data_IF_919944577658
#
_entry.id   IF_919944577658
#
_cell.length_a   1.000
_cell.length_b   1.000
_cell.length_c   1.000
_cell.angle_alpha   90.00
_cell.angle_beta   90.00
_cell.angle_gamma   90.00
#
_symmetry.space_group_name_H-M   'P 1'
#
loop_
_entity.id
_entity.type
_entity.pdbx_description
1 polymer ?
#
# COMPACT_ATOMS: atom_id res chain seq x y z
N UNK A 1 1.11 -2.79 -2.87
CA UNK A 1 1.32 -1.68 -1.81
C UNK A 1 2.71 -1.19 -1.56
N UNK A 2 3.26 -0.28 -1.19
CA UNK A 2 4.53 -0.15 -0.59
C UNK A 2 3.93 0.33 0.97
N UNK A 3 4.33 -0.49 1.69
CA UNK A 3 4.41 -0.04 3.26
C UNK A 3 5.36 0.20 4.30
N UNK A 4 5.80 1.39 4.85
CA UNK A 4 5.75 1.95 5.42
C UNK A 4 6.36 0.80 7.54
N UNK A 5 6.74 0.78 7.71
CA UNK A 5 6.85 -0.25 9.19
C UNK A 5 7.93 0.15 10.25
N UNK A 6 7.21 1.23 11.27
CA UNK A 6 7.90 1.23 12.24
C UNK A 6 7.75 0.83 13.33
N UNK A 7 8.44 -0.05 13.86
CA UNK A 7 8.27 -0.95 15.41
C UNK A 7 9.66 -1.30 15.91
N UNK A 8 9.69 -0.97 16.97
CA UNK A 8 11.31 -1.17 17.28
C UNK A 8 11.46 -2.72 18.26
N UNK A 9 10.32 -3.40 18.38
CA UNK A 9 9.81 -5.02 18.68
C UNK A 9 10.35 -5.40 17.07
N UNK A 10 11.22 -5.99 17.56
CA UNK A 10 12.55 -6.88 16.29
C UNK A 10 11.68 -8.11 15.99
N UNK A 11 10.93 -8.29 17.13
CA UNK A 11 10.12 -9.88 16.64
C UNK A 11 9.08 -9.62 16.21
N UNK A 12 7.88 -8.73 16.67
CA UNK A 12 6.61 -8.02 15.86
C UNK A 12 7.26 -7.69 14.60
N UNK A 13 7.68 -7.01 14.26
CA UNK A 13 8.49 -6.00 13.33
C UNK A 13 8.22 -6.99 12.10
N UNK A 14 9.15 -8.21 12.55
CA UNK A 14 9.24 -9.40 11.39
C UNK A 14 8.31 -10.22 11.15
N UNK A 15 7.62 -10.36 12.03
CA UNK A 15 6.16 -11.04 11.99
C UNK A 15 5.43 -10.71 10.85
N UNK A 16 5.19 -9.24 11.41
CA UNK A 16 4.26 -7.90 10.49
C UNK A 16 4.63 -7.82 8.97
N UNK A 17 5.96 -7.57 8.94
CA UNK A 17 6.81 -7.58 7.50
C UNK A 17 6.63 -9.03 6.33
N UNK A 18 7.06 -10.13 7.08
CA UNK A 18 6.58 -11.42 6.56
C UNK A 18 5.08 -11.51 6.27
N UNK A 19 3.87 -11.75 6.92
CA UNK A 19 2.86 -11.30 6.74
C UNK A 19 2.16 -10.26 5.51
N UNK A 20 2.82 -9.27 6.01
CA UNK A 20 2.48 -8.00 4.62
C UNK A 20 3.25 -8.64 3.22
N UNK A 21 4.43 -9.24 3.38
CA UNK A 21 4.80 -9.43 2.10
C UNK A 21 4.39 -10.93 1.52
N UNK A 22 3.53 -11.67 2.24
CA UNK A 22 2.81 -13.02 1.95
C UNK A 22 1.65 -12.23 1.01
N UNK A 23 1.19 -11.01 1.58
CA UNK A 23 -0.16 -10.47 1.05
C UNK A 23 0.58 -9.11 -0.37
N UNK A 24 1.79 -9.52 -0.78
CA UNK A 24 2.26 -8.85 -2.16
C UNK A 24 2.27 -7.50 -1.92
N UNK A 25 3.06 -7.41 -0.72
CA UNK A 25 3.19 -5.45 -0.43
C UNK A 25 4.61 -5.58 -0.24
N UNK A 26 5.17 -4.42 -0.68
CA UNK A 26 6.69 -4.18 -0.60
C UNK A 26 6.76 -3.15 0.83
N UNK A 27 7.84 -3.78 1.75
CA UNK A 27 7.55 -3.07 3.61
C UNK A 27 9.12 -2.75 3.64
N UNK A 28 9.36 -1.82 3.89
CA UNK A 28 10.31 -1.00 4.62
C UNK A 28 10.35 -1.34 6.14
N UNK A 29 11.42 -1.06 6.45
CA UNK A 29 11.20 -1.54 8.45
C UNK A 29 12.17 -0.30 8.54
N UNK A 30 11.58 0.51 10.02
CA UNK A 30 12.58 1.41 10.34
C UNK A 30 12.15 0.63 12.34
N UNK A 31 13.19 0.89 12.42
CA UNK A 31 13.12 0.29 14.50
C UNK A 31 13.45 1.34 15.11
N UNK A 32 13.26 2.63 14.90
CA UNK A 32 13.14 3.68 15.70
C UNK A 32 12.31 4.96 15.04
N UNK A 33 12.22 6.37 15.78
CA UNK A 33 10.92 7.10 15.10
C UNK A 33 12.27 8.44 13.98
N UNK A 34 13.21 8.54 14.46
CA UNK A 34 14.64 9.03 13.48
C UNK A 34 14.74 8.60 11.45
N UNK A 35 14.82 7.07 12.04
CA UNK A 35 14.69 6.21 10.78
C UNK A 35 13.22 6.07 10.39
N UNK A 36 12.19 6.42 10.82
CA UNK A 36 10.50 6.36 10.39
C UNK A 36 10.79 7.47 9.52
N UNK A 37 10.98 8.77 10.34
CA UNK A 37 10.71 9.92 10.44
C UNK A 37 11.30 10.27 8.85
N UNK A 38 12.42 10.10 8.57
CA UNK A 38 13.28 10.24 7.34
C UNK A 38 12.73 9.18 6.39
N UNK A 39 12.45 8.37 6.42
CA UNK A 39 12.24 7.35 5.77
C UNK A 39 10.33 8.25 4.88
N UNK A 40 10.05 8.51 5.99
CA UNK A 40 8.41 8.95 5.45
C UNK A 40 8.17 10.24 4.78
N UNK A 41 9.41 10.81 5.20
CA UNK A 41 10.05 12.68 4.25
C UNK A 41 10.74 12.29 2.73
N UNK A 42 11.17 11.13 2.58
CA UNK A 42 12.16 11.50 1.64
C UNK A 42 11.70 10.15 0.51
N UNK A 43 11.01 8.98 0.96
CA UNK A 43 10.19 8.15 0.03
C UNK A 43 8.75 8.06 -0.24
N UNK A 44 8.69 7.47 -1.22
CA UNK A 44 7.03 7.38 -1.57
C UNK A 44 6.35 5.91 -0.98
N UNK A 45 5.19 6.04 0.02
CA UNK A 45 4.79 4.66 0.61
C UNK A 45 3.33 5.03 0.68
N UNK A 46 2.39 4.02 0.31
CA UNK A 46 1.01 4.31 -0.08
C UNK A 46 0.34 4.38 1.68
N UNK A 47 0.97 3.76 2.85
CA UNK A 47 0.37 3.61 4.06
C UNK A 47 1.74 3.43 4.66
N UNK A 48 2.01 4.09 6.00
CA UNK A 48 2.31 3.77 7.35
C UNK A 48 1.49 2.72 8.39
N UNK A 49 2.56 2.22 8.94
CA UNK A 49 2.19 1.23 10.50
C UNK A 49 2.99 2.33 11.35
N UNK A 50 2.86 2.48 12.27
CA UNK A 50 3.50 3.06 13.27
C UNK A 50 3.05 2.97 14.64
N UNK A 51 4.21 2.45 15.41
CA UNK A 51 4.13 2.62 17.04
C UNK A 51 4.61 3.84 17.59
N UNK A 52 3.56 3.90 18.66
CA UNK A 52 3.82 5.28 19.51
C UNK A 52 5.22 5.35 20.56
N UNK A 53 5.05 4.00 20.85
CA UNK A 53 6.61 3.84 21.73
C UNK A 53 7.88 3.74 21.23
N UNK A 54 8.11 4.32 19.99
CA UNK A 54 9.73 4.58 19.81
C UNK A 54 10.22 4.71 20.46
N UNK A 55 11.54 4.27 19.88
CA UNK A 55 12.87 5.01 20.98
C UNK A 55 13.22 6.40 20.11
N UNK A 56 14.48 6.94 20.83
CA UNK A 56 14.46 8.27 20.08
C UNK A 56 13.86 8.94 19.77
N UNK A 57 12.78 9.07 19.28
CA UNK A 57 11.62 9.82 18.81
C UNK A 57 10.29 9.49 18.80
N UNK A 58 9.25 9.71 19.32
CA UNK A 58 7.74 8.90 20.42
C UNK A 58 7.47 9.07 18.46
N UNK A 59 6.42 8.14 18.43
CA UNK A 59 5.65 8.09 16.92
C UNK A 59 4.95 9.22 16.36
N UNK A 60 4.52 9.85 17.90
CA UNK A 60 3.17 10.88 18.23
C UNK A 60 3.99 11.91 17.05
N UNK A 61 5.53 12.31 17.85
CA UNK A 61 5.96 13.24 17.22
C UNK A 61 6.42 13.25 15.72
N UNK A 62 6.53 11.87 15.38
CA UNK A 62 7.01 11.67 13.86
C UNK A 62 5.63 11.90 13.24
N UNK A 63 4.45 11.42 13.52
CA UNK A 63 3.59 11.95 12.87
C UNK A 63 2.93 13.36 12.35
N UNK A 64 3.25 14.25 13.71
CA UNK A 64 3.11 15.63 13.44
C UNK A 64 4.33 16.29 12.63
N UNK A 65 5.24 15.63 13.03
CA UNK A 65 6.34 16.41 11.80
C UNK A 65 6.16 16.05 10.20
N UNK A 66 5.52 14.80 9.84
CA UNK A 66 4.96 14.73 8.11
C UNK A 66 4.06 15.33 8.28
N UNK A 67 2.74 15.53 9.45
CA UNK A 67 1.74 16.60 8.93
C UNK A 67 2.13 18.00 8.88
N UNK A 68 2.85 18.56 9.40
CA UNK A 68 3.58 19.45 9.39
C UNK A 68 4.29 19.97 8.17
N UNK A 69 5.01 18.91 7.48
CA UNK A 69 5.70 18.82 6.14
C UNK A 69 4.60 18.72 4.92
N UNK A 70 3.53 18.18 5.07
CA UNK A 70 2.38 18.58 4.24
C UNK A 70 2.12 17.11 3.81
N UNK A 71 3.15 16.04 4.44
CA UNK A 71 2.61 14.72 4.07
C UNK A 71 1.23 14.10 4.23
N UNK A 72 0.48 13.76 3.39
CA UNK A 72 -0.99 13.03 3.71
C UNK A 72 -0.90 11.66 3.53
N UNK A 73 0.34 11.18 3.85
CA UNK A 73 0.29 9.43 3.72
C UNK A 73 -0.16 8.84 4.98
N UNK A 74 -1.56 8.26 4.53
CA UNK A 74 -1.94 7.58 5.39
C UNK A 74 -1.17 6.47 6.57
N UNK A 75 -1.93 7.07 7.95
CA UNK A 75 -1.15 5.69 9.28
C UNK A 75 -2.13 5.79 10.16
N UNK A 76 -2.02 4.05 9.88
CA UNK A 76 -2.12 3.34 10.59
C UNK A 76 -1.43 3.05 12.38
N UNK A 77 -1.98 3.63 13.36
CA UNK A 77 -0.86 3.64 14.49
C UNK A 77 -1.31 2.35 15.60
N UNK A 78 -0.11 1.66 15.51
CA UNK A 78 -0.10 0.43 17.02
C UNK A 78 -0.15 1.10 18.10
N UNK A 79 -0.63 0.84 19.42
CA UNK A 79 -0.65 1.04 20.35
C UNK A 79 -1.32 0.15 21.40
N UNK A 80 -0.42 0.08 22.81
CA UNK A 80 -1.02 -0.64 24.12
C UNK A 80 -2.31 -0.09 24.47
N UNK A 81 -2.81 -1.50 24.86
CA UNK A 81 -4.59 -1.58 25.09
C UNK A 81 -4.57 -0.53 26.38
N UNK A 82 -3.81 0.28 27.16
CA UNK A 82 -4.20 1.28 28.00
C UNK A 82 -3.65 2.40 27.64
N UNK A 83 -3.46 2.94 26.55
CA UNK A 83 -3.04 4.23 25.73
C UNK A 83 -4.41 5.20 25.72
N UNK A 84 -5.42 5.49 26.43
CA UNK A 84 -6.40 6.58 26.23
C UNK A 84 -5.85 7.91 25.73
N UNK A 85 -5.18 8.25 27.11
CA UNK A 85 -3.88 9.29 26.36
C UNK A 85 -3.07 9.37 24.97
N UNK A 86 -2.81 8.48 24.66
CA UNK A 86 -1.69 8.37 23.56
C UNK A 86 -2.72 7.79 22.72
N UNK A 87 -3.73 7.41 22.78
CA UNK A 87 -4.59 7.39 20.83
C UNK A 87 -5.39 9.02 21.18
N UNK A 88 -5.74 9.45 22.04
CA UNK A 88 -6.32 11.18 22.02
C UNK A 88 -4.82 12.07 20.77
N UNK A 89 -3.47 11.41 22.17
CA UNK A 89 -2.75 12.44 21.45
C UNK A 89 -2.22 12.03 19.78
N UNK A 90 -2.70 10.75 19.12
CA UNK A 90 -2.31 10.33 17.94
C UNK A 90 -3.35 10.99 17.41
N UNK A 91 -4.56 10.81 17.61
CA UNK A 91 -5.68 11.44 16.78
C UNK A 91 -5.49 12.89 16.40
N UNK A 92 -4.67 13.74 17.72
CA UNK A 92 -4.84 15.47 17.62
C UNK A 92 -3.36 15.35 16.60
N UNK A 93 -2.56 14.46 16.73
CA UNK A 93 -1.35 14.19 15.79
C UNK A 93 -1.72 13.83 13.99
N UNK A 94 -2.82 13.74 13.99
CA UNK A 94 -3.80 13.42 12.18
C UNK A 94 -3.31 11.93 11.87
N UNK A 95 -3.69 10.88 12.99
CA UNK A 95 -4.11 9.31 12.53
C UNK A 95 -4.90 9.10 11.92
N UNK A 96 -5.15 8.13 10.82
CA UNK A 96 -5.93 8.03 9.69
C UNK A 96 -6.80 6.22 10.56
N UNK A 97 -6.38 5.67 11.30
CA UNK A 97 -6.66 4.52 11.99
C UNK A 97 -5.67 4.31 13.15
N UNK A 98 -6.15 3.09 14.06
CA UNK A 98 -5.48 2.72 15.12
C UNK A 98 -5.85 1.11 15.12
N UNK A 99 -4.90 0.49 15.70
CA UNK A 99 -5.08 -1.04 16.05
C UNK A 99 -4.47 -1.18 17.22
N UNK A 100 -5.02 -2.07 18.47
CA UNK A 100 -4.42 -2.14 19.58
C UNK A 100 -3.99 -3.40 19.93
N UNK A 101 -2.55 -3.54 20.60
CA UNK A 101 -1.89 -5.19 20.74
C UNK A 101 -2.51 -5.36 22.04
N UNK A 102 -2.49 -6.71 21.92
CA UNK A 102 -2.64 -7.39 20.64
C UNK A 102 -3.73 -7.61 19.64
N UNK A 103 -2.98 -7.51 18.49
CA UNK A 103 -4.03 -7.95 17.16
C UNK A 103 -3.39 -9.01 16.20
N UNK A 104 -4.81 -9.06 15.28
CA UNK A 104 -4.48 -10.65 14.23
C UNK A 104 -3.77 -9.57 13.32
N UNK A 105 -2.57 -10.60 13.06
CA UNK A 105 -2.61 -9.91 11.52
C UNK A 105 -3.48 -9.48 10.12
N UNK A 106 -4.40 -10.51 10.18
CA UNK A 106 -5.14 -10.19 9.03
C UNK A 106 -6.23 -9.37 9.37
N UNK A 107 -6.34 -8.43 10.67
CA UNK A 107 -7.12 -7.36 10.87
C UNK A 107 -5.93 -6.24 10.24
N UNK A 108 -4.32 -6.10 10.57
CA UNK A 108 -3.84 -5.36 10.28
C UNK A 108 -3.84 -4.98 8.62
N UNK A 109 -3.87 -5.93 7.90
CA UNK A 109 -3.82 -6.00 6.74
C UNK A 109 -5.32 -5.39 5.90
N UNK A 110 -6.36 -6.04 6.75
CA UNK A 110 -7.33 -4.91 6.05
C UNK A 110 -8.05 -3.67 6.30
N UNK A 111 -7.18 -3.41 7.57
CA UNK A 111 -7.24 -1.19 7.98
C UNK A 111 -6.33 -1.17 7.15
N UNK A 112 -4.83 -1.36 7.21
CA UNK A 112 -4.25 -0.98 6.00
C UNK A 112 -4.83 -0.87 4.18
N UNK A 113 -5.22 -1.78 3.79
CA UNK A 113 -5.97 -1.93 3.08
C UNK A 113 -6.80 -1.07 2.67
N UNK A 114 -7.86 -0.54 3.79
CA UNK A 114 -9.08 -0.06 3.99
C UNK A 114 -8.39 1.68 3.59
N UNK A 115 -7.46 2.25 4.40
CA UNK A 115 -6.73 3.44 4.23
C UNK A 115 -6.25 3.66 3.25
N UNK A 116 -5.44 2.75 2.48
CA UNK A 116 -4.68 3.09 1.17
C UNK A 116 -6.03 3.39 -0.02
N UNK A 117 -7.04 2.49 -0.26
CA UNK A 117 -8.23 2.35 -0.67
C UNK A 117 -8.86 3.98 -0.51
N UNK A 118 -9.20 4.57 0.81
CA UNK A 118 -9.82 5.68 1.01
C UNK A 118 -8.80 7.10 0.50
N UNK A 119 -7.57 6.69 1.14
CA UNK A 119 -6.63 7.96 0.44
C UNK A 119 -6.93 8.00 -1.69
N UNK A 120 -7.14 6.71 -2.22
CA UNK A 120 -6.77 7.08 -3.71
C UNK A 120 -8.38 7.42 -3.62
N UNK A 121 -9.52 7.97 -2.80
CA UNK A 121 -10.59 8.34 -3.16
C UNK A 121 -11.93 7.58 -3.19
N UNK A 122 -11.91 5.55 -3.14
CA UNK A 122 -12.81 4.71 -3.12
C UNK A 122 -13.04 5.19 -1.64
N UNK A 123 -14.32 5.38 -1.45
CA UNK A 123 -15.29 4.85 -0.37
C UNK A 123 -15.52 3.20 -0.24
N UNK A 124 -16.09 2.96 -1.77
CA UNK A 124 -16.47 1.75 -2.05
C UNK A 124 -15.67 0.55 -1.33
N UNK A 125 -16.02 -0.58 -1.08
CA UNK A 125 -14.98 -1.86 -0.58
C UNK A 125 -14.49 -2.35 -2.12
N UNK A 126 -15.51 -2.65 -3.06
CA UNK A 126 -14.92 -3.03 -4.49
C UNK A 126 -14.74 -1.69 -5.46
N UNK A 127 -13.78 -1.99 -6.27
CA UNK A 127 -13.59 -0.88 -7.09
C UNK A 127 -13.72 -2.06 -8.39
N UNK A 128 -14.70 -1.34 -9.39
CA UNK A 128 -14.65 -2.28 -10.90
C UNK A 128 -14.16 -1.01 -11.96
N UNK A 129 -13.79 -1.61 -12.89
CA UNK A 129 -13.09 -0.84 -14.33
C UNK A 129 -13.94 -1.99 -15.30
N UNK A 130 -14.60 -1.68 -15.92
CA UNK A 130 -15.36 -2.72 -16.79
C UNK A 130 -15.48 -3.67 -16.59
N UNK A 131 -15.26 -5.01 -17.04
CA UNK A 131 -15.45 -6.39 -16.82
C UNK A 131 -14.69 -6.86 -15.62
N UNK A 132 -13.77 -6.16 -15.13
CA UNK A 132 -12.37 -6.16 -14.08
C UNK A 132 -13.17 -5.84 -13.10
N UNK A 133 -13.07 -6.22 -11.60
CA UNK A 133 -13.40 -5.79 -10.05
C UNK A 133 -12.29 -6.08 -8.90
N UNK A 134 -12.05 -5.31 -8.45
CA UNK A 134 -11.11 -5.33 -7.20
C UNK A 134 -11.65 -5.36 -6.03
N UNK A 135 -11.68 -6.43 -5.28
CA UNK A 135 -12.29 -6.52 -3.72
C UNK A 135 -10.66 -6.26 -2.52
N UNK A 136 -10.87 -4.71 -2.89
CA UNK A 136 -10.13 -4.18 -1.70
C UNK A 136 -9.62 -4.66 -0.39
N UNK A 137 -10.54 -5.61 -0.04
CA UNK A 137 -10.74 -5.90 1.84
C UNK A 137 -10.06 -7.36 1.54
N UNK A 138 -9.99 -8.39 0.34
CA UNK A 138 -9.29 -9.12 0.11
C UNK A 138 -8.14 -9.43 -0.60
N UNK A 139 -8.37 -8.66 -1.38
CA UNK A 139 -6.93 -8.59 -2.39
C UNK A 139 -7.05 -9.39 -3.70
N UNK A 140 -8.44 -9.59 -3.59
CA UNK A 140 -9.01 -10.69 -4.75
C UNK A 140 -9.50 -9.72 -5.76
N UNK A 141 -9.07 -10.27 -7.11
CA UNK A 141 -9.26 -9.66 -8.32
C UNK A 141 -10.14 -10.56 -9.27
N UNK A 142 -11.23 -9.82 -9.90
CA UNK A 142 -12.42 -11.06 -10.56
C UNK A 142 -12.67 -10.60 -12.18
N UNK A 143 -12.76 -10.96 -13.08
CA UNK A 143 -12.86 -10.59 -14.19
C UNK A 143 -14.19 -11.46 -14.91
N UNK A 144 -15.11 -10.55 -14.86
CA UNK A 144 -16.76 -11.13 -15.43
C UNK A 144 -17.06 -11.83 -13.99
N UNK A 145 -16.99 -11.57 -12.65
CA UNK A 145 -17.24 -12.41 -11.11
C UNK A 145 -16.45 -13.38 -11.08
N UNK A 146 -15.58 -13.70 -12.11
CA UNK A 146 -14.86 -15.05 -11.63
C UNK A 146 -13.26 -14.28 -10.74
N UNK A 147 -12.37 -14.94 -10.03
CA UNK A 147 -11.35 -14.72 -9.60
C UNK A 147 -10.27 -14.85 -10.66
N UNK A 148 -9.50 -14.28 -10.66
CA UNK A 148 -8.16 -13.98 -11.62
C UNK A 148 -6.55 -14.65 -11.15
N UNK A 149 -5.95 -15.48 -11.06
CA UNK A 149 -4.85 -16.05 -10.90
C UNK A 149 -3.69 -15.13 -11.91
N UNK A 150 -3.12 -14.60 -10.64
CA UNK A 150 -2.13 -13.27 -10.76
C UNK A 150 -1.17 -13.81 -10.06
N UNK A 151 0.15 -13.53 -10.80
CA UNK A 151 1.90 -13.65 -10.19
C UNK A 151 1.79 -12.24 -8.91
N UNK A 152 2.74 -12.42 -7.86
CA UNK A 152 3.18 -11.41 -7.17
C UNK A 152 3.06 -9.73 -7.92
N UNK A 153 4.27 -10.14 -8.86
CA UNK A 153 4.80 -8.66 -9.56
C UNK A 153 3.25 -8.04 -10.62
N UNK A 154 2.34 -9.33 -11.04
CA UNK A 154 1.85 -8.69 -12.48
C UNK A 154 0.44 -8.13 -11.08
N UNK A 155 0.68 -8.91 -9.58
CA UNK A 155 -0.69 -8.14 -8.95
C UNK A 155 -0.58 -7.10 -8.36
N UNK A 156 0.67 -6.41 -8.11
CA UNK A 156 1.44 -5.16 -7.38
C UNK A 156 0.80 -3.66 -9.20
N UNK A 157 1.05 -4.35 -9.76
CA UNK A 157 1.19 -3.68 -11.31
C UNK A 157 -0.62 -3.24 -11.28
N UNK A 158 -1.13 -4.48 -11.03
CA UNK A 158 -2.59 -4.37 -11.59
C UNK A 158 -3.33 -3.53 -10.34
N UNK A 159 -2.96 -3.64 -9.11
CA UNK A 159 -3.18 -2.71 -8.12
C UNK A 159 -3.42 -1.53 -8.12
N UNK A 160 -2.20 -1.28 -8.55
CA UNK A 160 -1.58 0.34 -8.65
C UNK A 160 -2.45 0.81 -9.62
N UNK A 161 -2.42 0.30 -10.73
CA UNK A 161 -3.49 0.61 -12.15
C UNK A 161 -4.75 0.72 -11.68
N UNK A 162 -5.12 -0.02 -11.09
CA UNK A 162 -6.97 -0.34 -10.33
C UNK A 162 -7.44 1.28 -9.41
N UNK A 163 -6.41 0.96 -8.73
CA UNK A 163 -6.66 2.23 -7.65
C UNK A 163 -6.54 3.84 -8.25
N UNK A 164 -6.01 3.58 -9.28
CA UNK A 164 -5.86 4.96 -9.88
C UNK A 164 -6.51 4.96 -11.74
N UNK A 165 -7.75 4.03 -11.61
CA UNK A 165 -8.31 3.92 -12.53
C UNK A 165 -8.85 5.05 -13.30
N UNK A 166 -8.63 5.15 -14.65
CA UNK A 166 -8.61 6.40 -15.88
C UNK A 166 -7.98 7.46 -15.80
N UNK A 167 -6.49 7.45 -15.18
CA UNK A 167 -5.67 8.28 -15.11
C UNK A 167 -4.11 7.05 -15.55
N UNK A 168 -3.63 8.29 -15.82
CA UNK A 168 -2.49 7.56 -16.89
C UNK A 168 -1.30 7.96 -15.31
N UNK A 169 -0.77 6.15 -14.84
CA UNK A 169 0.40 6.17 -13.84
C UNK A 169 1.26 6.01 -15.15
N UNK A 170 2.71 6.85 -14.01
CA UNK A 170 3.87 6.85 -14.34
C UNK A 170 4.80 5.50 -14.90
N UNK A 171 5.27 5.56 -15.93
CA UNK A 171 6.09 4.47 -15.90
C UNK A 171 6.86 4.38 -14.40
N UNK A 172 7.47 5.16 -14.02
CA UNK A 172 8.67 4.82 -13.12
C UNK A 172 7.98 4.46 -11.68
N UNK A 173 6.79 5.34 -11.27
CA UNK A 173 6.04 4.61 -10.36
C UNK A 173 5.46 3.14 -10.57
N UNK A 174 5.96 2.73 -11.71
CA UNK A 174 5.16 1.07 -11.63
C UNK A 174 6.49 0.31 -11.72
N UNK A 175 7.66 1.02 -12.25
CA UNK A 175 8.82 0.12 -12.31
C UNK A 175 9.43 0.25 -11.05
N UNK A 176 9.30 1.15 -9.77
CA UNK A 176 9.20 1.13 -8.18
C UNK A 176 8.40 0.31 -7.67
N UNK A 177 7.22 -0.09 -7.99
CA UNK A 177 6.07 -1.15 -7.46
C UNK A 177 6.65 -2.52 -8.10
N UNK A 178 7.11 -2.65 -8.59
CA UNK A 178 7.80 -4.22 -9.29
C UNK A 178 9.13 -4.64 -8.77
N UNK A 179 9.99 -3.52 -9.15
CA UNK A 179 10.99 -3.85 -8.03
C UNK A 179 11.46 -3.77 -6.37
N UNK A 180 10.81 -3.28 -5.78
CA UNK A 180 10.62 -3.39 -4.64
C UNK A 180 10.50 -4.22 -3.82
N UNK A 181 11.73 -4.98 -3.71
CA UNK A 181 11.82 -6.32 -2.96
C UNK A 181 12.47 -7.49 -3.60
N UNK A 182 12.62 -7.38 -4.76
CA UNK A 182 13.56 -8.20 -5.80
C UNK A 182 14.49 -7.66 -6.49
N UNK A 183 15.81 -7.42 -5.79
CA UNK A 183 17.24 -7.25 -7.07
C UNK A 183 17.14 -8.53 -7.60
N UNK A 184 16.83 -9.13 -8.35
CA UNK A 184 16.89 -10.12 -9.72
C UNK A 184 16.08 -10.84 -10.50
N UNK A 185 15.92 -9.71 -11.44
CA UNK A 185 16.07 -11.16 -12.98
C UNK A 185 15.36 -9.89 -13.70
N UNK A 186 16.18 -10.30 -14.99
CA UNK A 186 15.96 -9.89 -16.35
C UNK A 186 14.93 -9.78 -17.17
N UNK A 187 14.37 -10.72 -16.80
CA UNK A 187 13.29 -11.22 -17.29
C UNK A 187 11.63 -10.90 -16.86
N UNK A 188 11.57 -9.59 -16.21
CA UNK A 188 10.48 -9.49 -15.48
C UNK A 188 10.74 -7.87 -15.81
N UNK A 189 10.62 -7.23 -17.07
CA UNK A 189 10.58 -5.95 -17.38
C UNK A 189 8.96 -6.07 -17.25
N UNK A 190 8.90 -4.49 -16.74
CA UNK A 190 7.58 -3.75 -16.75
C UNK A 190 6.49 -4.30 -17.89
N UNK A 191 7.20 -4.48 -19.30
CA UNK A 191 6.65 -4.30 -20.72
C UNK A 191 6.25 -6.16 -20.88
N UNK A 192 6.56 -7.14 -20.18
CA UNK A 192 6.53 -8.28 -20.19
C UNK A 192 5.10 -8.43 -19.11
N UNK A 193 5.14 -7.56 -18.17
CA UNK A 193 4.47 -7.93 -17.15
C UNK A 193 2.78 -7.20 -17.58
N UNK A 194 2.72 -6.38 -18.15
CA UNK A 194 1.74 -5.75 -18.64
C UNK A 194 1.01 -6.30 -20.11
N UNK A 195 2.74 -7.16 -20.79
CA UNK A 195 1.57 -8.03 -21.62
C UNK A 195 1.18 -9.51 -20.99
N UNK A 196 1.38 -9.68 -20.03
CA UNK A 196 1.24 -11.08 -19.06
C UNK A 196 -0.34 -10.05 -18.96
N UNK A 197 -0.86 -9.48 -18.52
CA UNK A 197 -1.53 -9.27 -17.68
C UNK A 197 -2.71 -8.38 -18.72
N UNK A 198 -2.61 -8.37 -20.14
CA UNK A 198 -3.35 -7.92 -21.03
C UNK A 198 -4.02 -9.13 -21.77
N UNK A 199 -2.94 -9.88 -21.62
CA UNK A 199 -3.64 -11.86 -21.50
C UNK A 199 -4.92 -12.16 -20.95
N UNK A 200 -4.51 -11.45 -19.85
CA UNK A 200 -5.75 -12.31 -19.01
C UNK A 200 -6.99 -11.41 -18.27
N UNK A 201 -6.58 -9.89 -18.40
CA UNK A 201 -7.50 -8.99 -18.08
C UNK A 201 -8.44 -8.38 -19.42
N UNK A 202 -7.96 -8.72 -20.69
CA UNK A 202 -8.30 -8.05 -22.29
C UNK A 202 -7.28 -6.84 -22.60
N UNK A 203 -6.68 -6.99 -23.65
CA UNK A 203 -5.86 -6.05 -24.11
C UNK A 203 -5.86 -4.49 -24.17
N UNK A 204 -7.87 -4.43 -24.27
CA UNK A 204 -8.08 -2.56 -24.58
C UNK A 204 -8.20 -2.17 -23.12
N UNK A 205 -7.98 -2.90 -21.86
CA UNK A 205 -8.28 -2.60 -20.57
C UNK A 205 -6.49 -1.65 -19.85
N UNK A 206 -5.97 -2.12 -20.41
CA UNK A 206 -4.39 -1.35 -20.34
C UNK A 206 -3.88 -0.77 -21.68
N UNK A 207 -3.80 0.51 -21.71
CA UNK A 207 -3.77 1.22 -22.53
C UNK A 207 -2.28 2.13 -22.29
N UNK A 208 -1.35 1.95 -23.40
CA UNK A 208 -0.28 2.72 -23.23
C UNK A 208 -0.41 4.44 -23.65
N UNK A 209 -0.11 5.35 -22.83
CA UNK A 209 0.28 6.30 -22.87
C UNK A 209 1.70 6.45 -23.42
N UNK A 210 2.19 7.04 -24.64
CA UNK A 210 3.55 6.80 -25.02
C UNK A 210 3.72 7.60 -24.40
N UNK A 211 5.34 7.46 -23.68
CA UNK A 211 6.25 8.34 -23.31
C UNK A 211 5.80 9.07 -21.82
N UNK A 212 4.85 8.41 -21.19
CA UNK A 212 3.91 8.85 -20.31
C UNK A 212 4.00 7.34 -19.07
N UNK A 213 3.39 6.21 -19.59
CA UNK A 213 3.24 4.98 -18.65
C UNK A 213 2.03 4.52 -19.25
N UNK A 214 0.90 3.82 -18.19
CA UNK A 214 0.25 2.73 -18.65
C UNK A 214 -1.34 3.79 -17.73
N UNK A 215 -2.34 3.36 -18.30
CA UNK A 215 -3.74 3.48 -17.79
C UNK A 215 -4.57 2.22 -17.82
N UNK A 216 -5.38 2.24 -16.70
CA UNK A 216 -6.29 1.46 -16.92
C UNK A 216 -7.96 2.09 -17.19
N UNK A 217 -8.50 1.80 -17.96
CA UNK A 217 -9.54 1.98 -18.47
C UNK A 217 -10.80 0.65 -18.77
N UNK A 218 -11.53 0.81 -18.22
CA UNK A 218 -12.89 0.37 -18.56
C UNK A 218 -13.15 0.58 -19.99
N UNK A 219 -13.65 -0.25 -21.29
CA UNK A 219 -14.29 -0.29 -21.97
C UNK A 219 -14.93 0.69 -22.03
N UNK A 220 -15.00 1.73 -22.37
CA UNK A 220 -15.86 2.60 -22.72
C UNK A 220 -16.88 2.39 -24.11
N UNK A 221 -18.13 1.65 -23.94
CA UNK A 221 -18.92 2.04 -25.18
C UNK A 221 -18.51 2.90 -25.83
#
# INVERSE_FOLDING_TARGET
MKVLLIEDDRLLAREIAKALREENCAVDVAANGEDGQHLGNTEAYDVAVLDLGLPKVPGAQVLRAWRKNGRQLPVLILTARDGWTEKVDGFKAGADDYLTKPFRIEELVMRLRALVRRSAGHAASSIVCGPLSFQAQTGVFELNGLPIKLTALEWRVLECLIMRKDTVVDRTVLVEKVYEGDAGTDSNSLEVIVARLRRKVGKEMIQTERGRGYRLAGSGL
#
